data_IF_504445456906
#
_entry.id   IF_504445456906
#
_cell.length_a   1.000
_cell.length_b   1.000
_cell.length_c   1.000
_cell.angle_alpha   90.00
_cell.angle_beta   90.00
_cell.angle_gamma   90.00
#
_symmetry.space_group_name_H-M   'P 1'
#
loop_
_entity.id
_entity.type
_entity.pdbx_description
1 polymer ?
#
# COMPACT_ATOMS: atom_id res chain seq x y z
N UNK A 1 34.50 -28.05 -38.33
CA UNK A 1 33.91 -27.96 -36.96
C UNK A 1 33.85 -27.09 -35.89
N UNK A 2 34.39 -25.51 -36.15
CA UNK A 2 34.45 -24.74 -35.16
C UNK A 2 33.49 -23.97 -35.14
N UNK A 3 32.37 -23.69 -36.10
CA UNK A 3 31.40 -22.95 -36.38
C UNK A 3 30.12 -23.62 -35.41
N UNK A 4 30.00 -24.70 -35.64
CA UNK A 4 28.54 -25.25 -34.96
C UNK A 4 28.65 -25.26 -33.31
N UNK A 5 30.02 -25.39 -32.96
CA UNK A 5 30.49 -24.53 -31.36
C UNK A 5 29.90 -23.28 -31.22
N UNK A 6 30.23 -22.50 -31.74
CA UNK A 6 29.83 -21.03 -31.54
C UNK A 6 28.76 -20.63 -31.49
N UNK A 7 27.49 -21.44 -32.09
CA UNK A 7 26.05 -21.30 -32.06
C UNK A 7 25.87 -21.55 -30.93
N UNK A 8 25.98 -23.47 -30.18
CA UNK A 8 25.75 -23.72 -29.62
C UNK A 8 25.92 -22.86 -28.43
N UNK A 9 27.17 -22.22 -27.96
CA UNK A 9 27.58 -21.26 -26.87
C UNK A 9 26.66 -20.65 -26.87
N UNK A 10 26.37 -19.88 -28.03
CA UNK A 10 25.31 -18.31 -28.01
C UNK A 10 23.61 -18.96 -27.70
N UNK A 11 23.53 -19.86 -27.77
CA UNK A 11 22.27 -20.66 -27.49
C UNK A 11 22.12 -20.80 -26.12
N UNK A 12 23.30 -21.55 -25.42
CA UNK A 12 23.53 -21.84 -24.10
C UNK A 12 23.38 -20.40 -23.33
N UNK A 13 24.07 -19.73 -23.72
CA UNK A 13 23.94 -18.14 -22.94
C UNK A 13 22.59 -17.47 -23.07
N UNK A 14 22.22 -17.49 -24.07
CA UNK A 14 20.70 -16.64 -24.52
C UNK A 14 19.71 -17.62 -23.54
N UNK A 15 19.61 -18.74 -23.31
CA UNK A 15 18.84 -19.59 -22.42
C UNK A 15 18.93 -19.69 -20.74
N UNK A 16 20.22 -19.47 -20.69
CA UNK A 16 20.72 -19.17 -18.80
C UNK A 16 20.43 -17.27 -18.41
N UNK A 17 20.45 -16.79 -19.70
CA UNK A 17 20.26 -15.14 -19.68
C UNK A 17 18.62 -15.21 -19.47
N UNK A 18 17.74 -15.98 -19.60
CA UNK A 18 16.21 -15.83 -20.05
C UNK A 18 16.03 -16.47 -18.78
N UNK A 19 16.26 -17.53 -18.45
CA UNK A 19 16.32 -18.57 -16.88
C UNK A 19 16.53 -17.42 -15.86
N UNK A 20 18.03 -16.72 -15.76
CA UNK A 20 18.35 -15.23 -15.05
C UNK A 20 17.46 -14.65 -14.57
N UNK A 21 16.95 -14.05 -15.89
CA UNK A 21 16.56 -12.51 -15.94
C UNK A 21 14.86 -12.90 -15.63
N UNK A 22 14.35 -14.28 -15.43
CA UNK A 22 13.31 -14.47 -14.88
C UNK A 22 13.54 -14.95 -13.54
N UNK A 23 13.92 -14.17 -12.75
CA UNK A 23 14.57 -14.24 -11.34
C UNK A 23 13.15 -15.01 -10.61
N UNK A 24 13.08 -16.17 -10.10
CA UNK A 24 12.04 -16.45 -9.27
C UNK A 24 11.71 -16.02 -8.08
N UNK A 25 10.89 -14.62 -7.98
CA UNK A 25 10.30 -14.22 -7.11
C UNK A 25 9.35 -15.46 -6.96
N UNK A 26 9.54 -16.49 -6.18
CA UNK A 26 8.43 -17.32 -5.36
C UNK A 26 7.60 -16.48 -4.46
N UNK A 27 6.67 -16.35 -4.66
CA UNK A 27 5.52 -15.52 -3.74
C UNK A 27 5.74 -16.15 -2.59
N UNK A 28 6.16 -15.02 -1.65
CA UNK A 28 6.24 -15.34 -0.05
C UNK A 28 5.09 -15.05 0.42
N UNK A 29 3.93 -16.32 0.09
CA UNK A 29 2.67 -16.19 0.91
C UNK A 29 2.44 -15.60 1.71
N UNK A 30 3.45 -16.45 2.97
CA UNK A 30 3.06 -16.35 4.10
C UNK A 30 3.47 -14.17 4.41
N UNK A 31 4.44 -13.80 3.63
CA UNK A 31 4.77 -11.47 3.80
C UNK A 31 3.37 -11.40 2.89
N UNK A 32 2.79 -12.19 2.14
CA UNK A 32 1.66 -11.56 1.47
C UNK A 32 0.17 -11.87 2.21
N UNK A 33 0.27 -13.27 3.19
CA UNK A 33 -0.62 -13.06 4.18
C UNK A 33 -1.07 -11.80 5.23
N UNK A 34 0.06 -11.47 5.38
CA UNK A 34 0.42 -10.18 6.75
C UNK A 34 0.25 -9.03 6.06
N UNK A 35 0.73 -8.66 4.98
CA UNK A 35 0.26 -7.44 4.14
C UNK A 35 -1.04 -7.27 4.14
N UNK A 36 -1.66 -8.46 3.70
CA UNK A 36 -3.13 -8.45 3.40
C UNK A 36 -4.11 -8.00 4.90
N UNK A 37 -3.74 -8.78 5.59
CA UNK A 37 -4.11 -8.44 6.99
C UNK A 37 -3.65 -7.06 7.91
N UNK A 38 -2.55 -6.38 7.31
CA UNK A 38 -2.21 -4.93 7.90
C UNK A 38 -2.82 -4.05 7.19
N UNK A 39 -2.99 -4.58 5.75
CA UNK A 39 -4.25 -4.10 4.96
C UNK A 39 -5.27 -3.66 5.27
N UNK A 40 -6.26 -4.72 5.43
CA UNK A 40 -7.37 -4.46 6.46
C UNK A 40 -7.44 -4.12 7.44
N UNK A 41 -6.71 -4.24 8.46
CA UNK A 41 -6.56 -3.59 9.37
C UNK A 41 -6.42 -1.61 9.30
N UNK A 42 -5.41 -1.02 8.79
CA UNK A 42 -5.38 0.05 8.16
C UNK A 42 -6.78 0.07 7.47
N UNK A 43 -7.39 -0.32 6.92
CA UNK A 43 -8.80 0.09 6.26
C UNK A 43 -9.95 0.75 7.24
N UNK A 44 -9.64 -0.15 8.48
CA UNK A 44 -10.70 -0.11 9.65
C UNK A 44 -10.16 0.88 10.18
N UNK A 45 -9.06 1.41 10.60
CA UNK A 45 -8.86 2.73 10.72
C UNK A 45 -8.83 3.84 10.40
N UNK A 46 -8.91 3.80 9.34
CA UNK A 46 -9.16 4.81 7.72
C UNK A 46 -10.96 5.01 7.82
N UNK A 47 -11.65 3.83 8.04
CA UNK A 47 -13.36 4.54 8.68
C UNK A 47 -13.47 4.95 9.72
N UNK A 48 -12.60 4.53 10.54
CA UNK A 48 -13.07 5.43 12.32
C UNK A 48 -12.76 6.90 12.36
N UNK A 49 -11.25 6.72 11.50
CA UNK A 49 -11.11 8.16 11.05
C UNK A 49 -11.80 9.83 10.13
N UNK A 50 -12.24 8.64 9.46
CA UNK A 50 -13.53 9.37 8.44
C UNK A 50 -14.86 9.77 9.26
N UNK A 51 -15.31 8.59 10.23
CA UNK A 51 -16.47 9.13 10.86
C UNK A 51 -16.06 10.38 12.06
N UNK A 52 -14.90 10.06 12.99
CA UNK A 52 -14.57 11.28 13.64
C UNK A 52 -14.19 12.62 12.89
N UNK A 53 -13.67 12.68 11.71
CA UNK A 53 -13.42 14.04 10.99
C UNK A 53 -15.13 14.24 10.64
N UNK A 54 -15.63 13.21 9.97
CA UNK A 54 -17.31 13.90 10.08
C UNK A 54 -18.23 14.49 11.08
N UNK A 55 -17.55 14.29 12.49
CA UNK A 55 -18.17 14.24 13.11
C UNK A 55 -17.35 15.98 14.27
N UNK A 56 -15.98 16.03 14.23
CA UNK A 56 -15.91 17.22 13.92
C UNK A 56 -16.05 18.68 13.27
N UNK A 57 -16.30 18.03 12.11
CA UNK A 57 -17.03 19.22 11.60
C UNK A 57 -18.18 19.24 11.54
N UNK A 58 -19.28 18.45 12.12
CA UNK A 58 -20.59 18.37 12.41
C UNK A 58 -20.67 19.72 13.42
N UNK A 59 -19.53 19.17 14.71
CA UNK A 59 -19.53 19.82 15.92
C UNK A 59 -18.84 21.10 15.70
N UNK A 60 -18.31 21.94 14.82
CA UNK A 60 -17.66 22.88 14.20
C UNK A 60 -18.59 23.82 13.82
N UNK A 61 -19.77 23.21 13.02
CA UNK A 61 -20.58 24.13 12.52
C UNK A 61 -22.19 24.22 13.39
N UNK A 62 -22.04 23.86 14.40
CA UNK A 62 -23.10 23.73 15.74
C UNK A 62 -22.16 24.45 16.56
N UNK A 63 -21.14 24.84 16.81
CA UNK A 63 -20.70 25.75 17.92
C UNK A 63 -20.65 27.68 17.49
N UNK A 64 -21.32 27.86 18.19
CA UNK A 64 -21.55 29.72 18.41
C UNK A 64 -19.98 30.26 18.17
N UNK A 65 -20.09 31.20 17.37
CA UNK A 65 -19.27 32.47 17.38
C UNK A 65 -17.80 32.48 18.26
N UNK A 66 -18.86 32.76 19.71
CA UNK A 66 -18.32 33.05 21.05
C UNK A 66 -17.41 32.14 21.25
N UNK A 67 -17.59 30.59 20.98
CA UNK A 67 -16.83 29.14 21.65
C UNK A 67 -15.59 29.06 21.06
N UNK A 68 -14.80 30.13 20.84
CA UNK A 68 -13.53 30.24 20.37
C UNK A 68 -12.70 28.72 20.32
N UNK A 69 -12.37 28.53 21.69
CA UNK A 69 -11.75 28.09 22.51
C UNK A 69 -11.92 26.30 21.76
N UNK A 70 -13.14 25.85 21.35
CA UNK A 70 -13.59 24.67 21.18
C UNK A 70 -12.98 24.87 20.03
N UNK A 71 -13.30 25.79 18.95
CA UNK A 71 -13.46 26.14 17.77
C UNK A 71 -11.74 25.69 17.30
N UNK A 72 -11.09 25.98 17.97
CA UNK A 72 -9.40 25.88 17.70
C UNK A 72 -9.16 24.59 17.67
N UNK A 73 -9.46 23.99 19.08
CA UNK A 73 -9.46 22.32 19.28
C UNK A 73 -9.85 21.57 18.01
N UNK A 74 -11.18 21.67 17.52
CA UNK A 74 -11.91 21.37 16.74
C UNK A 74 -10.99 21.26 15.40
N UNK A 75 -10.61 22.65 14.80
CA UNK A 75 -9.90 22.44 14.03
C UNK A 75 -8.69 21.92 13.49
N UNK A 76 -8.30 22.15 15.05
CA UNK A 76 -6.79 21.49 15.16
C UNK A 76 -7.24 19.56 15.04
N UNK A 77 -8.29 19.08 15.71
CA UNK A 77 -8.67 17.61 15.49
C UNK A 77 -8.80 17.16 14.27
N UNK A 78 -9.44 18.53 13.39
CA UNK A 78 -9.79 18.09 12.06
C UNK A 78 -8.09 18.26 10.77
N UNK A 79 -7.33 19.30 11.12
CA UNK A 79 -5.78 18.93 10.58
C UNK A 79 -5.58 18.02 10.90
N UNK A 80 -5.34 16.98 12.05
CA UNK A 80 -4.71 16.21 12.65
C UNK A 80 -5.40 14.97 11.38
N UNK A 81 -6.75 14.39 11.52
CA UNK A 81 -7.25 13.59 11.33
C UNK A 81 -7.06 13.74 9.57
N UNK A 82 -7.18 14.79 8.72
CA UNK A 82 -7.25 15.27 7.45
C UNK A 82 -5.71 14.54 7.32
N UNK A 83 -4.64 15.08 7.91
CA UNK A 83 -3.61 14.92 7.77
C UNK A 83 -3.10 12.90 7.63
N UNK A 84 -3.98 12.57 8.83
CA UNK A 84 -3.50 11.14 8.96
C UNK A 84 -4.34 9.91 8.07
N UNK A 85 -5.37 10.80 7.78
CA UNK A 85 -6.33 10.22 6.44
C UNK A 85 -5.36 10.04 4.81
N UNK A 86 -5.09 11.27 4.32
CA UNK A 86 -3.74 11.54 3.60
C UNK A 86 -2.69 10.49 3.54
N UNK A 87 -2.41 10.12 4.61
CA UNK A 87 -0.98 9.44 5.02
C UNK A 87 -1.19 7.81 4.99
N UNK A 88 -2.79 7.87 5.47
CA UNK A 88 -3.08 6.18 5.27
C UNK A 88 -3.57 5.78 4.18
N UNK A 89 -4.64 6.94 2.90
CA UNK A 89 -4.30 6.54 1.91
C UNK A 89 -3.12 6.20 1.06
N UNK A 90 -2.33 7.10 1.14
CA UNK A 90 -0.98 6.74 0.21
C UNK A 90 -0.62 5.64 0.79
N UNK A 91 -0.02 5.17 2.13
CA UNK A 91 -0.07 3.59 2.71
C UNK A 91 -0.64 2.61 2.04
N UNK A 92 -2.13 2.72 1.81
CA UNK A 92 -3.08 1.94 0.80
C UNK A 92 -2.36 1.71 -0.62
N UNK A 93 -1.81 2.87 -1.23
CA UNK A 93 -1.47 2.91 -2.04
C UNK A 93 0.02 2.23 -2.41
N UNK A 94 1.00 2.16 -1.70
CA UNK A 94 2.02 1.17 -1.60
C UNK A 94 1.81 -0.33 -0.98
N UNK A 95 0.43 -0.19 -0.08
CA UNK A 95 0.27 -1.82 -0.17
C UNK A 95 0.07 -2.62 -1.00
N UNK A 96 -0.74 -1.87 -2.55
CA UNK A 96 -1.48 -2.29 -3.00
C UNK A 96 -0.30 -2.77 -4.21
N UNK A 97 1.09 -1.51 -4.51
CA UNK A 97 1.99 -1.87 -4.99
C UNK A 97 3.08 -2.95 -4.27
N UNK A 98 3.42 -3.05 -3.58
CA UNK A 98 3.80 -3.78 -2.94
C UNK A 98 3.13 -5.72 -3.02
N UNK A 99 1.91 -5.31 -2.60
CA UNK A 99 1.09 -6.42 -3.47
C UNK A 99 1.38 -7.32 -4.91
N UNK A 100 0.95 -6.61 -5.64
CA UNK A 100 1.97 -6.70 -7.15
C UNK A 100 2.89 -6.91 -7.47
N UNK A 101 4.03 -6.56 -6.72
CA UNK A 101 5.50 -6.51 -7.05
C UNK A 101 6.12 -7.83 -6.48
N UNK A 102 5.66 -8.31 -5.16
CA UNK A 102 5.57 -9.56 -4.79
C UNK A 102 5.27 -10.56 -5.13
N UNK A 103 4.21 -10.36 -6.27
CA UNK A 103 3.65 -11.49 -6.60
C UNK A 103 2.33 -11.99 -6.26
N UNK A 104 1.86 -11.75 -5.23
CA UNK A 104 1.01 -11.90 -3.87
C UNK A 104 -0.47 -12.58 -4.87
N UNK A 105 -0.66 -12.22 -5.90
CA UNK A 105 -2.02 -12.41 -7.11
C UNK A 105 -1.63 -14.15 -7.40
N UNK A 106 -0.44 -15.28 -6.92
CA UNK A 106 0.51 -16.26 -7.25
C UNK A 106 -0.21 -16.98 -5.66
N UNK A 107 -0.60 -16.88 -4.89
CA UNK A 107 -1.11 -17.26 -3.01
C UNK A 107 -2.26 -17.93 -3.65
N UNK A 108 -2.68 -18.71 -2.81
CA UNK A 108 -3.45 -19.28 -2.52
C UNK A 108 -4.39 -18.55 -1.36
N UNK A 109 -5.48 -18.47 -1.91
CA UNK A 109 -6.41 -17.39 -0.75
C UNK A 109 -6.96 -18.09 0.01
#
# INVERSE_FOLDING_TARGET
MKILRQNFIFCVILTLAIFISRGSRAADCAACAKLVADFQASAQALETSRGLLAGNKAMLASLSPSDVSKKVKLTSNILILTAKLETAENQRTLYEQQYVTMGCSACPK
#
